data_IF_178030961424
#
_entry.id   IF_178030961424
#
_cell.length_a   1.000
_cell.length_b   1.000
_cell.length_c   1.000
_cell.angle_alpha   90.00
_cell.angle_beta   90.00
_cell.angle_gamma   90.00
#
_symmetry.space_group_name_H-M   'P 1'
#
loop_
_entity.id
_entity.type
_entity.pdbx_description
1 polymer ?
#
# COMPACT_ATOMS: atom_id res chain seq x y z
N UNK A 1 -10.83 -2.25 -3.93
CA UNK A 1 -11.02 -2.90 -2.33
C UNK A 1 -12.83 -2.80 -2.56
N UNK A 2 -13.17 -4.11 -1.76
CA UNK A 2 -14.64 -4.47 -2.15
C UNK A 2 -14.82 -5.31 -1.06
N UNK A 3 -16.26 -4.48 -0.16
CA UNK A 3 -16.54 -5.55 1.34
C UNK A 3 -18.08 -5.42 0.49
N UNK A 4 -18.35 -7.15 0.00
CA UNK A 4 -19.05 -7.67 -0.12
C UNK A 4 -20.30 -7.58 1.02
N UNK A 5 -21.34 -7.53 0.50
CA UNK A 5 -22.24 -7.81 1.93
C UNK A 5 -23.11 -9.11 1.55
N UNK A 6 -22.65 -9.31 0.91
CA UNK A 6 -23.52 -11.36 0.43
C UNK A 6 -22.08 -12.03 0.11
N UNK A 7 -21.47 -13.23 0.21
CA UNK A 7 -20.42 -13.64 -0.03
C UNK A 7 -20.25 -14.04 -1.04
N UNK A 8 -18.92 -13.67 -1.81
CA UNK A 8 -18.87 -14.21 -3.18
C UNK A 8 -18.85 -15.80 -3.81
N UNK A 9 -19.33 -16.36 -4.86
CA UNK A 9 -19.03 -17.59 -5.06
C UNK A 9 -17.71 -17.97 -5.37
N UNK A 10 -17.46 -19.38 -5.45
CA UNK A 10 -16.02 -19.61 -5.48
C UNK A 10 -15.57 -19.09 -6.96
N UNK A 11 -16.47 -19.02 -8.33
CA UNK A 11 -16.16 -18.56 -9.43
C UNK A 11 -15.38 -16.95 -9.60
N UNK A 12 -16.10 -16.32 -8.90
CA UNK A 12 -15.80 -14.97 -8.25
C UNK A 12 -14.36 -14.57 -7.53
N UNK A 13 -14.61 -15.88 -6.87
CA UNK A 13 -13.32 -15.80 -5.50
C UNK A 13 -11.93 -16.19 -6.36
N UNK A 14 -11.98 -16.92 -7.58
CA UNK A 14 -10.83 -17.49 -8.37
C UNK A 14 -10.61 -16.31 -9.42
N UNK A 15 -12.03 -15.69 -9.47
CA UNK A 15 -11.40 -14.50 -11.13
C UNK A 15 -11.92 -13.47 -10.25
N UNK A 16 -11.34 -12.58 -9.30
CA UNK A 16 -11.73 -11.23 -9.24
C UNK A 16 -11.78 -10.15 -10.04
N UNK A 17 -12.64 -9.76 -10.16
CA UNK A 17 -13.30 -8.44 -10.61
C UNK A 17 -12.80 -7.52 -10.09
N UNK A 18 -11.81 -6.13 -10.24
CA UNK A 18 -10.69 -5.44 -9.75
C UNK A 18 -12.12 -4.00 -9.53
N UNK A 19 -12.56 -3.52 -8.68
CA UNK A 19 -13.05 -2.13 -8.99
C UNK A 19 -12.48 -1.34 -8.96
N UNK A 20 -11.92 -0.76 -9.85
CA UNK A 20 -10.86 0.38 -10.02
C UNK A 20 -11.48 1.93 -9.19
N UNK A 21 -10.90 2.20 -8.04
CA UNK A 21 -11.16 2.89 -6.95
C UNK A 21 -10.77 4.54 -7.60
N UNK A 22 -10.27 4.99 -8.71
CA UNK A 22 -9.10 5.85 -8.77
C UNK A 22 -9.73 6.71 -10.32
N UNK A 23 -9.47 8.02 -10.53
CA UNK A 23 -9.77 8.42 -11.28
C UNK A 23 -9.26 8.27 -12.98
N UNK A 24 -10.00 8.63 -14.04
CA UNK A 24 -8.71 8.34 -15.14
C UNK A 24 -7.69 8.55 -14.96
N UNK A 25 -7.80 10.21 -14.49
CA UNK A 25 -6.30 11.20 -14.53
C UNK A 25 -5.47 10.56 -13.24
N UNK A 26 -5.94 9.85 -12.55
CA UNK A 26 -5.46 9.56 -10.90
C UNK A 26 -5.20 10.64 -10.07
N UNK A 27 -5.85 11.37 -9.88
CA UNK A 27 -6.12 13.01 -9.57
C UNK A 27 -6.82 12.84 -8.05
N UNK A 28 -8.33 11.89 -8.39
CA UNK A 28 -8.96 11.96 -7.22
C UNK A 28 -9.73 10.16 -7.16
N UNK A 29 -10.50 9.85 -6.31
CA UNK A 29 -11.04 8.76 -6.40
C UNK A 29 -12.17 8.83 -6.95
N UNK A 30 -12.91 8.01 -7.86
CA UNK A 30 -14.53 8.00 -8.39
C UNK A 30 -15.52 8.33 -7.13
N UNK A 31 -16.21 9.26 -7.06
CA UNK A 31 -16.90 9.38 -5.86
C UNK A 31 -18.16 8.26 -5.66
N UNK A 32 -18.85 7.64 -7.08
CA UNK A 32 -19.68 6.48 -6.73
C UNK A 32 -19.00 5.07 -6.42
N UNK A 33 -17.98 5.23 -6.17
CA UNK A 33 -17.01 3.86 -6.19
C UNK A 33 -16.40 3.98 -4.82
N UNK A 34 -16.13 5.23 -4.03
CA UNK A 34 -15.72 5.21 -2.69
C UNK A 34 -17.01 5.53 -1.84
N UNK A 35 -16.52 4.66 -0.66
CA UNK A 35 -17.65 4.59 0.29
C UNK A 35 -16.78 4.81 1.85
N UNK A 36 -17.39 4.88 3.20
CA UNK A 36 -16.76 5.05 4.34
C UNK A 36 -16.08 3.78 4.81
N UNK A 37 -16.96 2.66 4.21
CA UNK A 37 -16.64 1.37 4.97
C UNK A 37 -15.19 1.06 3.91
N UNK A 38 -14.42 1.42 2.95
CA UNK A 38 -13.33 1.34 2.29
C UNK A 38 -12.75 2.05 3.17
N UNK A 39 -12.60 3.68 3.54
CA UNK A 39 -12.10 4.31 4.33
C UNK A 39 -11.73 3.58 6.04
N UNK A 40 -13.09 3.07 6.45
CA UNK A 40 -12.73 2.52 7.83
C UNK A 40 -12.22 1.36 7.88
N UNK A 41 -11.82 0.72 6.75
CA UNK A 41 -11.41 -0.77 6.33
C UNK A 41 -9.58 -0.65 6.69
N UNK A 42 -9.28 0.79 5.70
CA UNK A 42 -7.86 1.57 5.92
C UNK A 42 -7.36 1.34 7.34
N UNK A 43 -8.22 2.75 7.72
CA UNK A 43 -7.89 2.87 9.15
C UNK A 43 -7.65 1.92 10.12
N UNK A 44 -8.67 0.60 10.08
CA UNK A 44 -8.69 -0.35 11.11
C UNK A 44 -7.12 -0.99 10.95
N UNK A 45 -6.52 -1.30 9.89
CA UNK A 45 -5.92 -2.09 9.31
C UNK A 45 -4.49 -1.07 10.12
N UNK A 46 -4.58 0.22 9.53
CA UNK A 46 -3.53 0.98 9.64
C UNK A 46 -3.36 1.61 11.24
N UNK A 47 -4.66 1.14 12.19
CA UNK A 47 -4.68 1.39 13.74
C UNK A 47 -3.92 0.10 14.16
N UNK A 48 -3.47 -1.31 13.34
CA UNK A 48 -2.93 -2.54 14.44
C UNK A 48 -1.83 -2.23 14.01
N UNK A 49 -1.45 -2.80 15.47
CA UNK A 49 -0.26 -2.45 16.04
C UNK A 49 1.11 -3.17 15.29
N UNK A 50 0.81 -4.38 14.73
CA UNK A 50 1.83 -5.16 13.65
C UNK A 50 2.02 -4.45 12.50
N UNK A 51 1.00 -3.56 12.15
CA UNK A 51 0.76 -2.95 10.59
C UNK A 51 2.10 -1.74 10.74
N UNK A 52 2.89 -1.96 9.53
CA UNK A 52 4.05 -0.54 9.74
C UNK A 52 3.88 0.13 8.46
N UNK A 53 2.85 -0.54 7.32
CA UNK A 53 2.97 0.73 6.54
C UNK A 53 1.32 -0.12 5.47
N UNK A 54 0.69 0.38 5.07
CA UNK A 54 -0.16 0.36 3.87
C UNK A 54 -0.04 1.20 2.38
N UNK A 55 0.58 0.76 1.59
CA UNK A 55 0.56 1.06 0.07
C UNK A 55 -0.71 1.29 -0.05
N UNK A 56 -1.14 2.32 -0.67
CA UNK A 56 -2.61 2.57 -1.47
C UNK A 56 -2.15 3.52 -2.74
N UNK A 57 -3.14 4.01 -3.71
CA UNK A 57 -2.94 5.08 -4.39
C UNK A 57 -2.70 6.28 -3.75
N UNK A 58 -2.10 6.85 -4.53
CA UNK A 58 -2.16 8.82 -4.36
C UNK A 58 -3.24 9.21 -3.67
N UNK A 59 -4.36 9.02 -4.96
CA UNK A 59 -5.47 9.78 -4.79
C UNK A 59 -6.56 9.12 -3.85
N UNK A 60 -6.36 7.74 -3.33
CA UNK A 60 -6.79 6.87 -2.52
C UNK A 60 -6.07 7.93 -1.03
N UNK A 61 -5.10 7.59 -0.88
CA UNK A 61 -4.30 8.73 0.62
C UNK A 61 -5.21 10.39 0.14
N UNK A 62 -4.86 10.67 -0.40
CA UNK A 62 -5.69 12.46 -0.87
C UNK A 62 -7.36 12.11 -0.02
N UNK A 63 -8.02 11.18 -0.29
CA UNK A 63 -9.26 11.31 0.11
C UNK A 63 -9.01 11.06 1.42
N UNK A 64 -8.54 9.81 2.06
CA UNK A 64 -8.65 10.10 3.55
C UNK A 64 -7.80 10.86 4.22
N UNK A 65 -7.26 11.27 3.70
CA UNK A 65 -6.56 12.89 4.51
C UNK A 65 -8.12 13.90 4.69
N UNK A 66 -8.76 13.79 3.50
CA UNK A 66 -9.95 14.26 3.80
C UNK A 66 -10.90 13.98 4.58
N UNK A 67 -11.20 12.50 4.68
CA UNK A 67 -11.64 12.09 5.35
C UNK A 67 -11.83 11.75 7.31
N UNK A 68 -10.63 11.97 7.33
CA UNK A 68 -9.59 11.46 8.58
C UNK A 68 -10.28 12.30 10.01
N UNK A 69 -10.98 13.73 9.86
CA UNK A 69 -10.65 14.63 10.75
C UNK A 69 -10.04 14.92 11.75
N UNK A 70 -10.10 14.89 12.79
CA UNK A 70 -8.97 14.59 14.26
C UNK A 70 -8.12 13.85 14.32
N UNK A 71 -8.77 12.82 14.27
CA UNK A 71 -8.23 12.00 14.40
C UNK A 71 -7.49 11.23 13.24
N UNK A 72 -6.20 11.05 13.32
CA UNK A 72 -4.97 11.42 12.06
C UNK A 72 -3.56 10.60 11.86
N UNK A 73 -3.33 10.23 13.04
CA UNK A 73 -1.85 10.16 13.39
C UNK A 73 -1.74 7.97 12.79
N UNK A 74 -2.39 7.58 12.45
CA UNK A 74 -2.67 5.87 11.64
C UNK A 74 -2.59 6.58 10.04
N UNK A 75 -2.55 7.79 9.47
CA UNK A 75 -2.46 8.29 8.15
C UNK A 75 -1.29 7.67 8.01
N UNK A 76 -0.20 8.25 8.91
CA UNK A 76 1.40 8.08 9.02
C UNK A 76 1.73 6.63 7.95
N UNK A 77 1.20 5.63 8.35
CA UNK A 77 1.07 4.46 7.82
C UNK A 77 0.66 3.85 6.31
N UNK A 78 -0.13 5.14 5.94
CA UNK A 78 -0.98 5.03 4.67
C UNK A 78 0.40 5.76 3.70
N UNK A 79 1.00 4.39 2.73
CA UNK A 79 2.14 4.88 2.13
C UNK A 79 1.58 5.50 0.58
N UNK A 80 1.37 6.49 -0.35
CA UNK A 80 1.48 6.83 -1.50
C UNK A 80 2.26 5.94 -1.89
N UNK A 81 1.46 4.94 -3.50
CA UNK A 81 2.56 4.26 -4.41
C UNK A 81 1.83 4.34 -5.46
N UNK A 82 2.56 3.94 -6.86
CA UNK A 82 1.83 3.82 -8.62
C UNK A 82 0.92 2.34 -8.28
N UNK A 83 -0.17 2.72 -8.94
CA UNK A 83 -1.04 1.45 -8.90
C UNK A 83 -1.92 1.43 -7.54
N UNK A 84 -2.11 0.61 -7.11
CA UNK A 84 -2.95 0.10 -6.30
C UNK A 84 -4.18 0.98 -6.08
N UNK A 85 -5.01 0.74 -7.74
CA UNK A 85 -6.38 1.26 -7.56
C UNK A 85 -7.17 0.53 -6.98
N UNK A 86 -7.20 -1.00 -6.60
CA UNK A 86 -8.29 -1.46 -6.31
C UNK A 86 -7.57 -2.56 -4.92
N UNK A 87 -6.90 -2.47 -4.59
CA UNK A 87 -6.44 -3.15 -3.25
C UNK A 87 -5.21 -2.07 -2.24
N UNK A 88 -4.93 -2.41 -1.27
CA UNK A 88 -4.08 -1.88 -0.71
C UNK A 88 -3.20 -3.19 -0.52
N UNK A 89 -2.00 -2.89 0.24
CA UNK A 89 -0.69 -3.79 0.15
C UNK A 89 -0.64 -3.51 2.03
N UNK A 90 -0.62 -4.28 2.76
CA UNK A 90 -0.62 -3.88 3.76
C UNK A 90 0.94 -5.02 4.33
N UNK A 91 1.85 -4.28 4.90
CA UNK A 91 3.36 -4.88 5.61
C UNK A 91 3.18 -4.80 6.87
N UNK A 92 3.73 -5.83 7.78
CA UNK A 92 3.60 -5.54 8.99
C UNK A 92 5.22 -5.55 9.34
N UNK A 93 5.82 -5.39 10.58
CA UNK A 93 7.04 -5.37 11.20
C UNK A 93 7.39 -6.89 11.40
N UNK A 94 9.07 -6.94 11.24
CA UNK A 94 9.39 -8.22 11.22
C UNK A 94 8.69 -8.87 12.94
N UNK A 95 8.49 -10.34 12.57
CA UNK A 95 8.22 -11.11 13.85
C UNK A 95 9.64 -10.79 15.19
N UNK A 96 9.17 -11.12 16.89
CA UNK A 96 10.34 -10.66 17.22
C UNK A 96 10.83 -12.34 17.23
N UNK A 97 10.80 -13.04 17.42
CA UNK A 97 11.48 -14.46 17.10
C UNK A 97 12.29 -14.57 15.86
N UNK A 98 11.75 -13.66 15.11
CA UNK A 98 12.49 -13.91 13.52
C UNK A 98 14.25 -13.03 13.36
N UNK A 99 14.87 -13.85 14.06
CA UNK A 99 16.24 -13.31 13.70
C UNK A 99 16.89 -12.93 12.55
N UNK A 100 17.11 -13.42 11.62
CA UNK A 100 17.33 -13.43 9.98
C UNK A 100 16.22 -12.22 9.32
N UNK A 101 14.83 -11.64 9.86
CA UNK A 101 13.97 -10.66 9.10
C UNK A 101 14.67 -9.40 8.94
N UNK A 102 14.68 -8.16 7.82
CA UNK A 102 15.73 -7.28 7.80
C UNK A 102 13.87 -6.13 7.88
N UNK A 103 13.95 -5.15 8.97
CA UNK A 103 12.66 -4.55 9.07
C UNK A 103 13.30 -2.96 8.16
N UNK A 104 12.30 -2.16 7.96
CA UNK A 104 12.33 -1.10 7.51
C UNK A 104 12.39 0.35 8.22
N UNK A 105 12.90 1.12 8.29
CA UNK A 105 13.26 2.58 8.61
C UNK A 105 11.32 2.83 9.20
N UNK A 106 11.05 3.44 10.15
CA UNK A 106 10.04 4.22 10.40
C UNK A 106 9.30 4.94 9.25
N UNK A 107 7.83 5.01 8.39
CA UNK A 107 8.26 6.39 7.72
C UNK A 107 8.27 7.79 8.45
N UNK A 108 7.91 8.61 7.00
CA UNK A 108 8.70 10.11 7.28
C UNK A 108 7.30 10.52 8.63
N UNK A 109 7.87 11.57 9.76
CA UNK A 109 6.87 12.04 11.07
C UNK A 109 5.77 12.76 10.02
N UNK A 110 4.56 12.76 10.65
CA UNK A 110 3.58 13.24 10.41
C UNK A 110 2.48 12.64 9.61
N UNK A 111 1.15 13.23 9.27
CA UNK A 111 0.23 12.28 8.08
C UNK A 111 0.51 12.02 7.17
N UNK A 112 1.75 13.01 6.47
CA UNK A 112 1.90 13.02 5.25
C UNK A 112 1.07 13.25 4.09
N UNK A 113 0.08 14.06 4.37
CA UNK A 113 -1.25 14.26 3.55
C UNK A 113 -0.49 16.03 2.71
N UNK A 114 0.54 16.27 3.37
CA UNK A 114 1.20 17.49 2.99
C UNK A 114 1.84 17.58 1.57
N UNK A 115 3.32 18.46 1.25
CA UNK A 115 4.09 18.24 0.53
C UNK A 115 4.83 16.66 -0.16
N UNK A 116 4.60 16.17 0.32
CA UNK A 116 5.27 14.41 -0.14
C UNK A 116 3.66 14.02 -0.76
N UNK A 117 2.44 13.93 -0.17
CA UNK A 117 1.67 13.68 -1.13
C UNK A 117 1.18 14.83 -2.47
N UNK A 118 1.55 15.70 -2.27
CA UNK A 118 1.21 16.71 -3.23
C UNK A 118 2.04 16.33 -4.99
N UNK A 119 3.47 15.97 -4.34
CA UNK A 119 4.32 15.74 -5.60
C UNK A 119 4.34 14.40 -6.24
N UNK A 120 3.13 13.37 -5.94
CA UNK A 120 3.14 12.33 -6.19
C UNK A 120 1.78 12.42 -7.51
N UNK A 121 1.01 14.03 -8.05
CA UNK A 121 0.40 14.29 -8.53
C UNK A 121 1.38 15.18 -9.60
N UNK A 122 2.50 15.35 -9.34
CA UNK A 122 3.04 16.65 -9.90
C UNK A 122 3.19 15.37 -11.72
N UNK A 123 3.95 16.13 -12.70
CA UNK A 123 4.08 15.00 -13.60
C UNK A 123 5.90 14.93 -13.35
N UNK A 124 5.89 13.65 -14.23
CA UNK A 124 7.22 13.16 -13.76
C UNK A 124 8.23 14.54 -14.36
N UNK A 125 9.43 14.60 -13.34
CA UNK A 125 10.26 15.60 -14.24
C UNK A 125 11.22 15.14 -14.98
N UNK A 126 11.40 15.65 -16.52
CA UNK A 126 11.98 15.12 -17.35
C UNK A 126 13.39 14.48 -16.80
N UNK A 127 13.72 13.27 -17.19
CA UNK A 127 14.81 12.23 -16.77
C UNK A 127 15.82 12.99 -16.98
N UNK A 128 16.67 13.24 -16.39
CA UNK A 128 18.11 13.88 -16.86
C UNK A 128 19.26 12.67 -17.21
N UNK A 129 18.88 11.20 -16.94
CA UNK A 129 19.59 10.18 -16.83
C UNK A 129 19.33 9.47 -17.65
N UNK A 130 19.60 8.31 -18.51
CA UNK A 130 19.19 6.77 -18.71
C UNK A 130 18.93 5.75 -17.75
N UNK A 131 18.12 5.40 -17.36
CA UNK A 131 17.74 4.24 -16.33
C UNK A 131 18.99 3.21 -16.49
N UNK A 132 19.63 2.89 -15.52
CA UNK A 132 21.10 1.82 -15.47
C UNK A 132 20.16 0.43 -14.70
N UNK A 133 19.87 -0.45 -14.91
CA UNK A 133 19.61 -1.51 -14.78
C UNK A 133 20.55 -1.40 -13.45
N UNK A 134 19.70 -1.76 -12.19
CA UNK A 134 20.93 -2.37 -10.98
C UNK A 134 20.32 -3.60 -10.78
N UNK A 135 21.35 -4.49 -10.46
CA UNK A 135 21.61 -5.65 -10.07
C UNK A 135 20.65 -5.98 -8.78
N UNK A 136 19.89 -7.11 -8.70
CA UNK A 136 19.42 -7.40 -7.78
C UNK A 136 20.33 -8.18 -6.42
N UNK A 137 20.31 -7.57 -4.85
CA UNK A 137 20.71 -7.83 -4.13
C UNK A 137 20.95 -9.86 -4.34
N UNK A 138 22.00 -10.37 -3.56
CA UNK A 138 21.82 -11.45 -3.81
C UNK A 138 20.71 -12.09 -2.94
N UNK A 139 20.70 -13.27 -2.49
CA UNK A 139 19.79 -13.84 -1.88
C UNK A 139 20.54 -14.20 -0.59
N UNK A 140 19.63 -13.82 0.45
CA UNK A 140 19.74 -14.46 1.76
C UNK A 140 20.58 -15.95 2.15
N UNK A 141 21.47 -16.13 2.83
CA UNK A 141 21.98 -17.13 2.98
C UNK A 141 20.96 -18.51 3.09
N UNK A 142 20.25 -18.46 4.13
CA UNK A 142 19.27 -19.16 4.61
C UNK A 142 18.45 -19.91 3.73
N UNK A 143 18.17 -18.40 2.61
CA UNK A 143 16.95 -18.75 1.65
C UNK A 143 17.86 -19.60 0.22
N UNK A 144 19.21 -19.12 0.39
CA UNK A 144 19.92 -20.16 -0.80
C UNK A 144 20.26 -21.97 -0.18
N UNK A 145 20.30 -22.05 0.86
CA UNK A 145 20.11 -23.41 1.47
C UNK A 145 18.76 -24.11 1.24
N UNK A 146 17.86 -23.55 1.20
CA UNK A 146 17.00 -24.35 0.64
C UNK A 146 16.44 -24.47 -0.82
N UNK A 147 17.65 -23.94 -1.38
CA UNK A 147 17.57 -24.26 -2.89
C UNK A 147 18.51 -25.46 -3.17
N UNK A 148 19.45 -25.35 -2.85
CA UNK A 148 20.50 -25.96 -2.47
C UNK A 148 20.62 -27.36 -1.63
N UNK A 149 20.10 -27.74 -0.86
CA UNK A 149 19.33 -28.63 -0.20
C UNK A 149 17.80 -29.52 -0.83
N UNK A 150 17.44 -28.83 -1.13
CA UNK A 150 15.98 -29.44 -1.98
C UNK A 150 15.14 -29.43 -1.22
N UNK A 151 14.87 -28.39 -0.38
CA UNK A 151 13.83 -28.62 1.15
C UNK A 151 12.20 -27.87 0.41
N UNK A 152 11.87 -27.98 -0.52
CA UNK A 152 10.97 -26.93 -0.99
C UNK A 152 9.61 -28.44 -1.04
#
# INVERSE_FOLDING_TARGET
MQLPKTRWSQAQLLRPQALDLVSRDGKHVVPSRWSSDIASLIKLAAQDNDVTRIFVNPAIKQQLCLDAGSDRDWLRKVRPWFQHRAHMHVRLRCPADSLECEDQPLPPPGDGCGAELQSWFEPPKPGTTKPEKKTPPPLPPSCQALLDEHVL
#
